data_IF_130093503021
#
_entry.id   IF_130093503021
#
_cell.length_a   1.000
_cell.length_b   1.000
_cell.length_c   1.000
_cell.angle_alpha   90.00
_cell.angle_beta   90.00
_cell.angle_gamma   90.00
#
_symmetry.space_group_name_H-M   'P 1'
#
loop_
_entity.id
_entity.type
_entity.pdbx_description
1 polymer ?
#
# COMPACT_ATOMS: atom_id res chain seq x y z
N UNK A 1 -19.19 -14.92 -1.58
CA UNK A 1 -19.55 -14.09 -1.85
C UNK A 1 -19.47 -13.66 -3.65
N UNK A 2 -20.26 -13.65 -3.99
CA UNK A 2 -20.31 -13.08 -5.52
C UNK A 2 -20.49 -11.53 -5.91
N UNK A 3 -19.01 -10.74 -5.99
CA UNK A 3 -18.44 -9.17 -6.18
C UNK A 3 -19.56 -8.80 -7.51
N UNK A 4 -20.05 -8.13 -7.60
CA UNK A 4 -20.82 -7.27 -8.85
C UNK A 4 -19.76 -7.03 -9.58
N UNK A 5 -20.05 -7.05 -10.78
CA UNK A 5 -19.31 -5.74 -11.98
C UNK A 5 -18.59 -4.90 -11.72
N UNK A 6 -19.23 -3.93 -10.93
CA UNK A 6 -18.29 -2.28 -10.25
C UNK A 6 -17.60 -2.60 -9.19
N UNK A 7 -17.60 -4.07 -8.40
CA UNK A 7 -17.25 -4.52 -7.48
C UNK A 7 -15.60 -4.50 -8.03
N UNK A 8 -15.92 -5.88 -8.99
CA UNK A 8 -14.63 -5.95 -8.80
C UNK A 8 -14.10 -5.09 -9.42
N UNK A 9 -14.14 -4.77 -10.88
CA UNK A 9 -13.50 -3.39 -11.21
C UNK A 9 -12.93 -2.34 -10.26
N UNK A 10 -13.42 -2.48 -8.95
CA UNK A 10 -12.87 -1.55 -8.09
C UNK A 10 -12.29 -2.36 -7.42
N UNK A 11 -12.29 -3.80 -7.63
CA UNK A 11 -10.72 -4.70 -6.56
C UNK A 11 -9.75 -4.61 -7.57
N UNK A 12 -9.87 -4.66 -8.79
CA UNK A 12 -8.97 -4.57 -10.19
C UNK A 12 -8.00 -2.94 -10.17
N UNK A 13 -9.18 -1.94 -9.45
CA UNK A 13 -8.31 -0.76 -9.35
C UNK A 13 -7.87 -0.20 -8.44
N UNK A 14 -8.04 -1.45 -7.08
CA UNK A 14 -7.32 -1.46 -6.12
C UNK A 14 -5.65 -1.53 -6.24
N UNK A 15 -5.35 -2.76 -7.12
CA UNK A 15 -4.19 -3.13 -7.10
C UNK A 15 -3.57 -2.59 -8.56
N UNK A 16 -4.02 -2.35 -9.41
CA UNK A 16 -3.41 -1.85 -10.41
C UNK A 16 -2.93 -0.01 -10.68
N UNK A 17 -3.86 0.72 -9.73
CA UNK A 17 -3.78 1.86 -9.37
C UNK A 17 -3.01 2.28 -8.70
N UNK A 18 -2.56 1.03 -7.79
CA UNK A 18 -1.22 0.66 -6.58
C UNK A 18 0.23 0.78 -7.75
N UNK A 19 0.14 0.02 -8.28
CA UNK A 19 1.02 0.06 -9.41
C UNK A 19 1.48 0.64 -10.22
N UNK A 20 0.49 1.33 -10.90
CA UNK A 20 0.70 2.71 -11.62
C UNK A 20 1.47 3.68 -10.78
N UNK A 21 0.84 4.14 -9.37
CA UNK A 21 1.08 4.98 -8.49
C UNK A 21 2.47 4.84 -8.66
N UNK A 22 3.44 3.59 -7.77
CA UNK A 22 4.40 3.32 -7.84
C UNK A 22 5.21 3.51 -8.83
N UNK A 23 4.93 3.18 -9.94
CA UNK A 23 6.11 3.54 -11.50
C UNK A 23 5.89 5.13 -11.42
N UNK A 24 4.54 5.23 -11.57
CA UNK A 24 5.01 7.00 -11.95
C UNK A 24 5.88 7.85 -10.81
N UNK A 25 5.71 7.11 -9.80
CA UNK A 25 6.71 8.20 -8.63
C UNK A 25 7.67 8.08 -8.53
N UNK A 26 8.37 6.67 -9.21
CA UNK A 26 9.74 6.56 -9.05
C UNK A 26 11.29 7.33 -9.53
N UNK A 27 10.62 8.14 -10.45
CA UNK A 27 11.51 9.08 -11.38
C UNK A 27 12.02 9.79 -10.49
N UNK A 28 10.79 10.33 -10.05
CA UNK A 28 10.80 11.40 -8.46
C UNK A 28 10.83 11.23 -7.65
N UNK A 29 11.44 10.54 -6.96
CA UNK A 29 11.17 9.97 -5.63
C UNK A 29 12.66 10.77 -5.09
N UNK A 30 12.51 11.41 -3.63
CA UNK A 30 13.54 12.48 -3.13
C UNK A 30 13.91 13.45 -3.45
N UNK A 31 13.50 13.68 -5.06
CA UNK A 31 12.92 15.24 -5.34
C UNK A 31 11.52 16.58 -4.74
N UNK A 32 12.13 17.63 -4.65
CA UNK A 32 11.28 18.89 -4.02
C UNK A 32 9.84 18.49 -5.04
N UNK A 33 8.89 18.77 -4.11
CA UNK A 33 7.73 19.12 -4.45
C UNK A 33 7.29 19.69 -6.01
N UNK A 34 6.58 19.12 -7.34
CA UNK A 34 6.48 19.63 -8.40
C UNK A 34 5.26 20.74 -8.14
N UNK A 35 5.51 22.06 -9.28
CA UNK A 35 3.72 22.76 -9.40
C UNK A 35 2.91 21.88 -10.06
N UNK A 36 1.50 22.16 -9.94
CA UNK A 36 0.61 21.53 -10.12
C UNK A 36 0.21 21.34 -11.65
N UNK A 37 0.81 22.14 -12.65
CA UNK A 37 0.66 21.79 -14.29
C UNK A 37 2.14 20.93 -14.42
N UNK A 38 2.30 20.22 -13.71
CA UNK A 38 3.91 19.66 -14.33
C UNK A 38 3.56 18.37 -14.72
N UNK A 39 3.40 18.03 -16.11
CA UNK A 39 3.06 16.68 -16.47
C UNK A 39 3.46 15.32 -15.46
N UNK A 40 3.08 14.12 -15.07
CA UNK A 40 3.77 13.66 -14.34
C UNK A 40 3.65 12.17 -15.49
N UNK A 41 4.46 11.86 -15.72
CA UNK A 41 5.15 10.39 -17.12
C UNK A 41 6.25 9.51 -16.16
N UNK A 42 6.04 8.00 -16.84
CA UNK A 42 6.71 7.45 -16.63
C UNK A 42 8.54 7.88 -16.90
N UNK A 43 9.43 7.40 -15.99
CA UNK A 43 10.77 7.84 -16.43
C UNK A 43 11.60 6.66 -15.89
N UNK A 44 12.80 6.90 -15.90
CA UNK A 44 13.82 5.95 -14.71
C UNK A 44 13.96 6.50 -13.82
N UNK A 45 13.53 5.70 -12.64
CA UNK A 45 13.28 5.56 -11.25
C UNK A 45 15.10 5.88 -10.68
N UNK A 46 15.10 6.17 -9.51
CA UNK A 46 16.13 6.57 -8.81
C UNK A 46 17.17 5.74 -8.39
N UNK A 47 16.50 4.54 -8.11
CA UNK A 47 17.01 3.62 -8.20
C UNK A 47 17.63 2.88 -9.45
N UNK A 48 16.90 3.00 -11.10
CA UNK A 48 17.41 2.63 -11.97
C UNK A 48 16.37 1.17 -12.29
N UNK A 49 15.25 1.63 -11.71
CA UNK A 49 14.16 1.13 -12.44
C UNK A 49 13.56 1.97 -13.36
N UNK A 50 13.33 0.53 -14.62
CA UNK A 50 12.55 1.52 -15.72
C UNK A 50 11.63 1.85 -15.66
N UNK A 51 11.20 2.53 -17.49
CA UNK A 51 10.06 3.15 -17.41
C UNK A 51 8.87 2.73 -17.14
N UNK A 52 7.70 2.57 -16.31
CA UNK A 52 6.75 1.68 -15.85
C UNK A 52 6.88 0.82 -15.03
N UNK A 53 8.51 0.64 -14.44
CA UNK A 53 8.51 -0.48 -13.50
C UNK A 53 8.66 -0.12 -12.44
N UNK A 54 7.60 -0.67 -11.43
CA UNK A 54 7.48 -0.73 -10.18
C UNK A 54 8.76 -0.56 -9.47
N UNK A 55 8.69 -0.25 -8.31
CA UNK A 55 9.70 -0.49 -7.24
C UNK A 55 9.57 -1.65 -5.95
N UNK A 56 9.61 -1.35 -4.66
CA UNK A 56 9.45 -2.35 -3.42
C UNK A 56 8.26 -2.13 -3.19
N UNK A 57 7.48 -1.50 -3.35
CA UNK A 57 5.94 -0.82 -3.03
C UNK A 57 5.33 -2.21 -3.49
N UNK A 58 5.09 -2.30 -4.99
CA UNK A 58 4.49 -3.32 -5.35
C UNK A 58 4.89 -4.57 -5.47
N UNK A 59 6.29 -4.70 -5.57
CA UNK A 59 7.14 -5.99 -5.41
C UNK A 59 6.47 -6.75 -3.90
N UNK A 60 6.67 -5.91 -2.67
CA UNK A 60 6.13 -6.64 -1.87
C UNK A 60 4.92 -6.85 -1.62
N UNK A 61 3.95 -6.21 -2.35
CA UNK A 61 2.69 -6.56 -2.37
C UNK A 61 2.30 -7.81 -2.77
N UNK A 62 3.14 -7.94 -3.85
CA UNK A 62 2.46 -9.59 -4.95
C UNK A 62 2.81 -10.65 -4.43
N UNK A 63 3.49 -11.04 -3.07
CA UNK A 63 4.01 -12.11 -2.22
C UNK A 63 2.08 -12.31 -1.26
N UNK A 64 1.62 -11.33 -1.12
CA UNK A 64 0.66 -11.18 -0.22
C UNK A 64 -0.90 -11.26 -1.36
N UNK A 65 -0.88 -10.79 -2.53
CA UNK A 65 -1.45 -10.85 -3.46
C UNK A 65 -2.03 -12.67 -4.16
N UNK A 66 -0.55 -13.44 -3.98
CA UNK A 66 -0.13 -14.42 -4.96
C UNK A 66 -0.94 -15.69 -3.66
N UNK A 67 -0.06 -14.47 -2.51
CA UNK A 67 -0.94 -16.36 -1.44
C UNK A 67 -2.66 -16.09 -1.04
N UNK A 68 -3.52 -15.13 -1.33
CA UNK A 68 -5.08 -14.73 -2.17
C UNK A 68 -4.88 -15.19 -3.10
N UNK A 69 -4.42 -15.25 -4.07
CA UNK A 69 -4.41 -16.14 -5.19
C UNK A 69 -4.77 -17.72 -5.20
N UNK A 70 -3.93 -17.71 -4.38
CA UNK A 70 -3.54 -19.45 -4.37
C UNK A 70 -4.76 -19.84 -3.57
N UNK A 71 -5.30 -18.95 -2.64
CA UNK A 71 -6.51 -19.02 -2.09
C UNK A 71 -6.40 -19.44 -0.24
N UNK A 72 -5.29 -18.76 0.24
CA UNK A 72 -4.78 -18.78 1.50
C UNK A 72 -4.90 -18.14 1.99
N UNK A 73 -5.12 -17.91 3.72
CA UNK A 73 -5.66 -16.75 4.64
C UNK A 73 -4.28 -15.99 5.43
N UNK A 74 -4.41 -15.02 4.83
CA UNK A 74 -3.44 -14.15 5.56
C UNK A 74 -3.39 -14.25 7.34
N UNK A 75 -4.72 -14.83 8.01
CA UNK A 75 -4.76 -15.04 9.55
C UNK A 75 -4.03 -16.34 9.61
N UNK A 76 -3.57 -17.14 8.65
CA UNK A 76 -2.42 -18.27 9.16
C UNK A 76 -1.21 -18.38 9.14
N UNK A 77 -0.69 -18.19 9.81
CA UNK A 77 0.68 -17.93 10.67
C UNK A 77 1.79 -18.79 9.60
N UNK A 78 1.23 -19.52 8.79
CA UNK A 78 2.07 -20.25 7.57
C UNK A 78 2.00 -19.94 6.73
N UNK A 79 0.78 -19.09 6.21
CA UNK A 79 0.92 -17.90 4.90
C UNK A 79 1.89 -16.68 5.19
N UNK A 80 1.97 -16.06 6.29
CA UNK A 80 2.56 -15.37 6.69
C UNK A 80 3.74 -15.56 6.80
N UNK A 81 4.56 -16.65 7.08
CA UNK A 81 5.83 -17.03 7.19
C UNK A 81 6.61 -17.19 5.43
N UNK A 82 5.77 -17.41 4.69
CA UNK A 82 5.69 -17.51 3.23
C UNK A 82 6.07 -16.47 2.66
N UNK A 83 4.94 -15.31 3.13
CA UNK A 83 5.41 -13.98 2.44
C UNK A 83 6.63 -13.91 2.77
N UNK A 84 6.83 -13.22 4.10
CA UNK A 84 8.22 -12.76 4.22
C UNK A 84 9.59 -13.99 3.69
N UNK A 85 8.80 -15.39 3.46
CA UNK A 85 10.37 -16.16 3.18
C UNK A 85 10.61 -15.53 1.09
N UNK A 86 9.28 -14.93 0.65
CA UNK A 86 9.02 -14.54 -0.47
C UNK A 86 9.58 -12.94 -0.74
N UNK A 87 9.57 -12.14 0.36
CA UNK A 87 10.33 -10.59 0.84
C UNK A 87 12.28 -10.93 0.90
N UNK A 88 12.65 -12.22 1.47
CA UNK A 88 13.91 -12.20 1.78
C UNK A 88 14.21 -12.83 0.43
N UNK A 89 13.46 -13.75 -0.52
CA UNK A 89 14.65 -14.06 -1.68
C UNK A 89 14.14 -12.93 -3.07
N UNK A 90 13.39 -11.74 -3.29
CA UNK A 90 13.25 -10.50 -3.80
C UNK A 90 14.29 -9.88 -3.24
N UNK A 91 14.65 -9.49 -1.54
CA UNK A 91 15.16 -8.97 -1.44
C UNK A 91 16.70 -8.92 -1.80
N UNK A 92 16.91 -10.31 -2.08
CA UNK A 92 18.95 -10.41 -2.81
C UNK A 92 18.95 -9.66 -4.03
N UNK A 93 18.11 -9.23 -5.01
CA UNK A 93 18.44 -8.68 -5.98
C UNK A 93 17.61 -7.82 -6.22
N UNK A 94 16.81 -7.13 -5.35
CA UNK A 94 16.23 -5.82 -5.16
C UNK A 94 17.16 -4.77 -5.87
N UNK A 95 16.42 -3.87 -6.21
CA UNK A 95 16.91 -2.81 -6.97
C UNK A 95 17.29 -1.47 -5.52
N UNK A 96 16.14 -1.60 -4.90
CA UNK A 96 15.87 -0.83 -3.56
C UNK A 96 14.92 -1.89 -3.08
N UNK A 97 15.38 -1.55 -1.44
CA UNK A 97 14.90 -2.13 -0.34
C UNK A 97 14.86 -1.24 0.59
N UNK A 98 13.33 -1.16 1.80
CA UNK A 98 13.20 -0.16 2.38
C UNK A 98 14.79 -0.67 3.64
N UNK A 99 15.54 0.40 4.36
CA UNK A 99 16.50 0.57 5.20
C UNK A 99 15.53 -0.54 6.20
N UNK A 100 14.51 -0.17 7.10
CA UNK A 100 14.14 -0.84 8.16
C UNK A 100 13.71 -1.98 7.41
N UNK A 101 12.80 -2.86 6.04
CA UNK A 101 12.61 -3.99 6.29
C UNK A 101 14.07 -4.69 5.55
N UNK A 102 14.99 -4.07 5.12
CA UNK A 102 16.50 -4.66 4.79
C UNK A 102 16.58 -5.21 6.04
N UNK A 103 17.08 -4.16 7.25
CA UNK A 103 17.64 -4.51 8.78
C UNK A 103 16.77 -5.74 9.09
N UNK A 104 15.31 -5.80 9.50
CA UNK A 104 14.29 -6.95 9.77
C UNK A 104 14.65 -8.30 8.80
N UNK A 105 14.56 -8.35 7.90
CA UNK A 105 15.31 -9.61 6.80
C UNK A 105 16.33 -9.90 7.02
N UNK A 106 17.02 -9.07 7.22
CA UNK A 106 18.83 -9.64 7.15
C UNK A 106 18.82 -10.03 8.56
N UNK A 107 17.88 -10.14 9.69
CA UNK A 107 17.86 -10.51 10.87
C UNK A 107 17.67 -11.95 11.06
N UNK A 108 16.67 -12.27 10.14
CA UNK A 108 16.25 -13.74 9.86
C UNK A 108 16.94 -15.03 10.05
N UNK A 109 17.34 -15.46 10.57
CA UNK A 109 18.32 -16.87 10.48
C UNK A 109 17.66 -18.05 10.37
N UNK A 110 17.78 -19.17 9.33
CA UNK A 110 17.16 -20.61 9.10
C UNK A 110 15.86 -20.63 8.83
N UNK A 111 15.31 -21.05 9.42
CA UNK A 111 13.73 -21.39 9.10
C UNK A 111 12.76 -20.27 9.51
N UNK A 112 12.05 -19.71 8.70
CA UNK A 112 11.17 -18.54 8.59
C UNK A 112 10.02 -18.91 9.12
N UNK A 113 9.42 -18.59 10.36
CA UNK A 113 7.86 -18.41 10.98
C UNK A 113 7.76 -16.51 11.08
N UNK A 114 6.18 -16.98 10.96
CA UNK A 114 5.90 -15.60 11.65
C UNK A 114 6.43 -14.83 13.18
N UNK A 115 6.30 -15.51 14.18
CA UNK A 115 6.98 -15.33 15.42
C UNK A 115 7.84 -14.59 14.97
N UNK A 116 9.34 -15.27 14.76
CA UNK A 116 10.44 -14.90 14.27
C UNK A 116 10.28 -13.54 13.35
N UNK A 117 9.61 -13.35 12.87
CA UNK A 117 9.57 -11.92 11.45
C UNK A 117 8.80 -11.32 13.02
N UNK A 118 8.41 -11.42 13.35
CA UNK A 118 7.72 -10.50 14.46
C UNK A 118 8.43 -10.06 15.49
N UNK A 119 9.09 -11.11 15.94
CA UNK A 119 10.60 -10.72 17.13
C UNK A 119 11.63 -10.12 16.59
N UNK A 120 11.96 -10.36 15.19
CA UNK A 120 12.94 -9.72 14.74
C UNK A 120 12.67 -7.95 14.42
N UNK A 121 11.25 -7.55 13.71
CA UNK A 121 10.61 -6.41 13.57
C UNK A 121 10.69 -5.65 15.26
N UNK A 122 10.56 -6.13 16.13
CA UNK A 122 10.18 -6.04 17.48
C UNK A 122 11.46 -5.69 17.81
N UNK A 123 12.78 -5.95 17.87
CA UNK A 123 13.92 -6.60 18.10
C UNK A 123 14.75 -5.31 17.24
N UNK A 124 14.15 -4.58 16.68
CA UNK A 124 14.69 -3.56 15.36
C UNK A 124 13.95 -2.07 15.90
N UNK A 125 12.69 -2.55 16.61
CA UNK A 125 12.37 -1.38 17.07
C UNK A 125 12.67 -0.72 18.34
N UNK A 126 12.95 -1.91 19.30
CA UNK A 126 13.43 -2.04 20.41
C UNK A 126 15.28 -1.10 20.54
N UNK A 127 15.90 -1.60 19.64
CA UNK A 127 16.78 -0.91 19.58
C UNK A 127 17.26 0.54 19.19
N UNK A 128 16.16 0.50 17.88
CA UNK A 128 16.25 2.06 16.90
C UNK A 128 15.28 2.52 17.87
N UNK A 129 14.51 2.52 18.88
CA UNK A 129 13.46 3.36 19.60
C UNK A 129 12.29 3.93 18.78
N UNK A 130 12.37 3.94 17.43
CA UNK A 130 11.62 4.49 16.41
C UNK A 130 11.63 2.87 15.12
N UNK A 131 10.71 2.62 14.90
CA UNK A 131 10.18 1.98 13.29
C UNK A 131 8.73 2.42 12.50
N UNK A 132 8.88 3.74 12.63
CA UNK A 132 7.08 4.30 11.86
C UNK A 132 7.51 4.63 10.05
N UNK A 133 8.68 3.98 10.07
CA UNK A 133 8.68 3.59 8.50
C UNK A 133 7.43 3.35 7.34
N UNK A 134 6.76 3.83 6.33
CA UNK A 134 5.91 3.58 5.52
C UNK A 134 6.09 2.49 5.32
N UNK A 135 6.68 2.01 5.34
CA UNK A 135 7.39 0.20 4.32
C UNK A 135 5.97 -0.74 4.35
N UNK A 136 5.48 -0.70 5.53
CA UNK A 136 4.15 -1.52 5.79
C UNK A 136 3.06 -1.05 5.11
N UNK A 137 2.75 0.11 5.35
CA UNK A 137 1.66 0.81 4.47
C UNK A 137 1.24 0.65 2.79
N UNK A 138 1.93 0.76 2.31
CA UNK A 138 2.74 0.98 1.11
C UNK A 138 2.46 -0.33 0.03
N UNK A 139 2.21 -1.78 0.90
CA UNK A 139 1.88 -2.86 0.17
C UNK A 139 1.00 -3.62 0.43
N UNK A 140 -0.22 -2.98 1.87
CA UNK A 140 -1.11 -3.08 2.49
C UNK A 140 -2.50 -3.79 1.40
N UNK A 141 -2.67 -3.16 -0.01
CA UNK A 141 -2.97 -2.56 -0.74
C UNK A 141 -4.77 -3.96 -0.81
N UNK A 142 -3.55 -5.16 -1.50
CA UNK A 142 -3.98 -6.57 -1.36
C UNK A 142 -4.99 -7.33 -0.03
N UNK A 143 -4.65 -7.12 1.15
CA UNK A 143 -5.28 -7.67 2.08
C UNK A 143 -6.77 -7.39 1.80
N UNK A 144 -7.14 -6.37 1.49
CA UNK A 144 -8.64 -5.87 1.74
C UNK A 144 -9.22 -7.41 0.84
N UNK A 145 -8.61 -7.75 -0.38
CA UNK A 145 -9.35 -8.35 -1.44
C UNK A 145 -9.63 -9.69 -0.57
N UNK A 146 -8.80 -10.40 0.17
CA UNK A 146 -9.27 -11.77 1.10
C UNK A 146 -10.12 -11.66 2.17
N UNK A 147 -10.71 -10.29 2.18
CA UNK A 147 -11.50 -9.95 3.35
C UNK A 147 -13.31 -9.36 2.93
N UNK A 148 -13.60 -9.56 1.82
CA UNK A 148 -14.76 -8.58 1.47
C UNK A 148 -16.04 -8.93 1.25
N UNK A 149 -16.13 -10.61 1.97
CA UNK A 149 -17.16 -11.50 2.23
C UNK A 149 -18.05 -10.21 4.43
N UNK A 150 -19.39 -10.07 3.84
CA UNK A 150 -19.79 -9.71 5.20
C UNK A 150 -18.99 -10.54 6.24
N UNK A 151 -19.04 -9.88 7.61
CA UNK A 151 -17.89 -10.23 8.67
C UNK A 151 -17.07 -10.51 8.36
N UNK A 152 -16.12 -10.05 7.40
CA UNK A 152 -15.09 -10.31 7.83
C UNK A 152 -13.87 -8.92 8.21
N UNK A 153 -14.42 -7.85 8.44
CA UNK A 153 -13.74 -7.09 9.35
C UNK A 153 -12.69 -7.23 10.13
N UNK A 154 -12.51 -7.77 11.35
CA UNK A 154 -12.12 -8.78 12.69
C UNK A 154 -11.13 -9.08 11.87
N UNK A 155 -11.12 -10.07 10.72
CA UNK A 155 -10.18 -10.73 10.85
C UNK A 155 -9.18 -10.17 9.65
N UNK A 156 -9.65 -9.38 8.91
CA UNK A 156 -9.09 -8.26 8.27
C UNK A 156 -8.03 -7.23 9.22
N UNK A 157 -8.83 -6.62 10.17
CA UNK A 157 -7.87 -6.02 11.15
C UNK A 157 -6.65 -6.87 12.02
N UNK A 158 -6.96 -8.04 11.92
CA UNK A 158 -6.16 -8.91 12.36
C UNK A 158 -4.73 -9.26 11.41
N UNK A 159 -5.40 -9.84 9.90
CA UNK A 159 -4.56 -9.76 9.04
C UNK A 159 -3.35 -8.53 8.92
N UNK A 160 -4.24 -7.10 8.59
CA UNK A 160 -3.64 -5.76 8.72
C UNK A 160 -2.58 -5.48 9.65
N UNK A 161 -2.95 -5.91 11.00
CA UNK A 161 -1.80 -6.03 12.06
C UNK A 161 -0.67 -7.06 12.10
N UNK A 162 -0.69 -7.84 11.64
CA UNK A 162 -0.05 -9.03 11.85
C UNK A 162 1.09 -9.04 10.60
N UNK A 163 0.56 -8.61 9.17
CA UNK A 163 1.54 -8.07 8.10
C UNK A 163 2.04 -6.96 8.33
N UNK A 164 1.68 -5.93 8.69
CA UNK A 164 2.60 -4.66 9.37
C UNK A 164 3.69 -4.67 10.39
N UNK A 165 3.70 -5.79 11.51
CA UNK A 165 3.68 -6.29 12.44
C UNK A 165 5.48 -7.46 11.83
N UNK A 166 5.35 -7.93 10.79
CA UNK A 166 6.45 -8.55 10.04
C UNK A 166 7.88 -8.08 9.48
N UNK A 167 7.87 -6.54 9.73
CA UNK A 167 8.94 -5.73 9.47
C UNK A 167 8.63 -4.42 10.08
N UNK A 168 7.75 -4.01 10.69
CA UNK A 168 7.60 -2.35 11.36
C UNK A 168 6.43 -2.39 12.43
N UNK A 169 6.87 -3.08 13.60
CA UNK A 169 6.66 -2.74 15.25
C UNK A 169 5.87 -1.67 15.81
N UNK A 170 6.28 -0.89 15.06
CA UNK A 170 4.96 0.82 15.82
C UNK A 170 3.76 0.57 15.32
N UNK A 171 3.36 1.02 16.52
CA UNK A 171 1.49 0.85 16.41
C UNK A 171 1.10 1.71 15.49
N UNK A 172 1.14 2.91 14.76
CA UNK A 172 1.30 4.13 13.98
C UNK A 172 1.01 2.85 12.93
N UNK A 173 2.22 2.13 12.21
CA UNK A 173 2.28 0.89 11.20
C UNK A 173 0.83 0.57 11.34
N UNK A 174 0.60 -0.32 12.36
CA UNK A 174 -0.93 -1.23 12.11
C UNK A 174 -1.72 -0.64 12.63
N UNK A 175 -1.90 0.60 12.74
CA UNK A 175 -3.24 1.63 12.92
C UNK A 175 -3.15 2.32 11.35
N UNK A 176 -2.22 2.57 11.22
CA UNK A 176 -2.81 3.02 9.37
C UNK A 176 -2.62 2.23 8.14
N UNK A 177 -2.42 0.96 8.51
CA UNK A 177 -2.42 -0.54 8.11
C UNK A 177 -3.92 -0.89 7.73
N UNK A 178 -4.54 -0.94 9.30
CA UNK A 178 -5.84 -1.20 9.47
C UNK A 178 -6.93 -0.57 8.97
N UNK A 179 -6.88 0.80 9.10
CA UNK A 179 -8.18 1.96 8.34
C UNK A 179 -7.76 1.86 7.13
N UNK A 180 -6.58 1.55 6.35
CA UNK A 180 -6.37 1.63 5.07
C UNK A 180 -7.05 0.49 4.66
N UNK A 181 -6.21 -0.36 4.78
CA UNK A 181 -7.15 -2.00 4.19
C UNK A 181 -9.12 -1.66 4.96
N UNK A 182 -9.44 -0.88 5.60
CA UNK A 182 -10.68 -1.16 5.73
C UNK A 182 -11.43 -0.15 4.75
N UNK A 183 -10.77 1.11 4.90
CA UNK A 183 -11.00 1.97 3.69
C UNK A 183 -11.27 1.15 2.28
N UNK A 184 -9.86 0.65 1.92
CA UNK A 184 -9.57 -0.10 1.04
C UNK A 184 -11.31 -1.02 0.56
N UNK A 185 -11.15 -1.73 1.60
CA UNK A 185 -12.59 -2.62 1.32
C UNK A 185 -14.21 -2.02 1.92
N UNK A 186 -14.14 -0.96 2.40
CA UNK A 186 -15.35 -0.21 2.00
C UNK A 186 -15.64 0.43 0.68
N UNK A 187 -14.09 1.23 -0.13
CA UNK A 187 -14.80 1.85 -1.18
C UNK A 187 -14.55 0.06 -2.44
N UNK A 188 -13.93 -1.06 -2.16
CA UNK A 188 -14.53 -1.65 -3.48
C UNK A 188 -15.83 -2.10 -3.00
N UNK A 189 -16.71 -2.20 -2.11
CA UNK A 189 -18.20 -2.60 -1.70
C UNK A 189 -18.94 -1.17 -1.99
N UNK A 190 -18.68 -0.30 -2.05
CA UNK A 190 -19.67 0.75 -1.75
C UNK A 190 -19.55 1.75 -3.20
N UNK A 191 -18.13 2.33 -3.50
CA UNK A 191 -17.75 3.00 -4.38
C UNK A 191 -16.96 4.25 -3.50
N UNK A 192 -17.68 4.39 -1.85
CA UNK A 192 -16.95 5.41 -1.66
C UNK A 192 -15.90 5.65 -0.57
N UNK A 193 -15.15 6.67 -0.22
CA UNK A 193 -14.17 7.25 0.64
C UNK A 193 -15.06 7.69 2.06
N UNK A 194 -14.54 6.80 2.80
CA UNK A 194 -14.37 7.07 3.92
C UNK A 194 -13.50 6.27 5.16
N UNK A 195 -12.70 6.64 5.50
CA UNK A 195 -11.58 6.43 6.46
C UNK A 195 -12.19 7.09 8.19
N UNK A 196 -12.58 7.75 8.12
CA UNK A 196 -13.09 8.31 9.80
C UNK A 196 -13.92 7.38 10.44
N UNK A 197 -15.19 6.47 9.06
CA UNK A 197 -16.18 5.84 10.19
C UNK A 197 -15.11 4.34 10.39
N UNK A 198 -13.64 4.09 9.81
CA UNK A 198 -13.35 3.00 10.12
C UNK A 198 -12.84 3.08 11.78
N UNK A 199 -12.91 4.24 12.19
CA UNK A 199 -12.00 4.79 13.69
C UNK A 199 -12.11 3.70 14.99
N UNK A 200 -13.11 3.24 14.73
CA UNK A 200 -13.49 2.53 16.06
C UNK A 200 -12.74 0.95 15.49
N UNK A 201 -12.02 0.88 14.56
CA UNK A 201 -10.95 -1.13 14.58
C UNK A 201 -10.26 -0.66 14.97
N UNK A 202 -9.35 0.40 15.60
CA UNK A 202 -8.56 0.82 16.39
C UNK A 202 -8.32 1.17 17.90
N UNK A 203 -7.35 0.55 18.45
CA UNK A 203 -7.68 1.08 19.89
C UNK A 203 -8.08 2.81 20.43
N UNK A 204 -8.79 2.94 21.61
CA UNK A 204 -9.77 3.46 21.84
C UNK A 204 -8.67 5.21 22.12
N UNK A 205 -7.86 4.81 22.85
CA UNK A 205 -7.03 5.34 23.18
C UNK A 205 -6.01 6.55 22.41
N UNK A 206 -6.17 5.88 20.93
CA UNK A 206 -5.20 6.66 19.61
C UNK A 206 -6.48 7.31 18.49
N UNK A 207 -7.61 6.88 18.89
CA UNK A 207 -9.09 7.21 17.72
C UNK A 207 -8.50 8.41 17.48
N UNK A 208 -8.73 9.64 19.05
CA UNK A 208 -8.78 11.11 18.69
C UNK A 208 -7.42 11.59 17.80
N UNK A 209 -6.32 11.05 17.86
CA UNK A 209 -5.04 11.43 17.27
C UNK A 209 -5.23 11.27 15.51
N UNK A 210 -5.49 9.81 15.38
CA UNK A 210 -6.17 9.27 13.71
C UNK A 210 -6.97 10.06 13.39
N UNK A 211 -7.99 10.54 14.22
CA UNK A 211 -9.09 11.14 13.63
C UNK A 211 -8.59 12.75 13.61
N UNK A 212 -7.62 13.70 14.37
CA UNK A 212 -7.09 14.47 14.23
C UNK A 212 -6.06 14.26 12.73
N UNK A 213 -5.31 13.46 12.43
CA UNK A 213 -4.48 13.26 11.60
C UNK A 213 -5.48 12.84 9.54
N UNK A 214 -6.25 12.32 9.90
CA UNK A 214 -7.40 12.24 8.58
C UNK A 214 -8.30 13.63 8.68
N UNK A 215 -8.88 14.42 9.59
CA UNK A 215 -9.24 15.53 9.40
C UNK A 215 -8.32 16.56 8.60
N UNK A 216 -6.86 16.78 8.96
CA UNK A 216 -6.39 17.82 8.38
C UNK A 216 -5.93 17.09 6.74
N UNK A 217 -5.97 15.81 6.36
CA UNK A 217 -5.47 15.85 5.64
C UNK A 217 -6.53 16.06 4.23
N UNK A 218 -7.93 15.43 4.95
CA UNK A 218 -9.28 16.02 4.27
C UNK A 218 -9.58 17.47 4.30
N UNK A 219 -9.00 18.24 4.70
CA UNK A 219 -9.58 19.79 4.95
C UNK A 219 -9.29 20.50 3.71
N UNK A 220 -9.86 20.89 3.63
CA UNK A 220 -10.96 21.52 2.02
C UNK A 220 -9.07 22.29 1.54
N UNK A 221 -8.19 22.16 0.52
CA UNK A 221 -7.42 22.61 -0.20
C UNK A 221 -6.29 22.06 0.56
N UNK A 222 -6.31 20.79 0.98
CA UNK A 222 -5.02 20.13 1.93
C UNK A 222 -4.60 19.72 0.40
N UNK A 223 -3.04 19.27 0.03
CA UNK A 223 -2.31 18.82 -0.54
C UNK A 223 -1.28 17.72 -0.28
N UNK A 224 -0.56 17.28 -0.96
CA UNK A 224 0.34 16.35 -0.48
C UNK A 224 1.76 16.51 0.35
N UNK A 225 2.20 18.10 -0.54
CA UNK A 225 2.93 18.89 -0.36
C UNK A 225 2.94 19.19 1.08
N UNK A 226 1.89 19.58 1.48
CA UNK A 226 1.79 20.03 2.67
C UNK A 226 2.34 18.85 3.76
N UNK A 227 2.18 18.04 3.59
CA UNK A 227 2.76 16.32 4.29
C UNK A 227 4.31 15.91 4.18
N UNK A 228 4.70 16.04 2.88
CA UNK A 228 6.20 15.53 1.89
C UNK A 228 7.63 15.58 3.04
N UNK A 229 7.46 16.85 3.83
CA UNK A 229 8.62 16.79 4.76
C UNK A 229 8.30 15.43 5.68
N UNK A 230 9.29 14.06 5.15
CA UNK A 230 9.44 13.16 6.37
C UNK A 230 7.43 12.38 5.97
N UNK A 231 7.32 12.46 4.54
CA UNK A 231 6.48 11.41 4.33
C UNK A 231 6.89 9.75 3.98
N UNK A 232 8.59 9.54 4.72
CA UNK A 232 9.24 8.18 4.57
C UNK A 232 8.55 7.56 6.43
N UNK A 233 7.74 8.43 7.31
CA UNK A 233 7.39 8.45 8.17
C UNK A 233 5.68 7.90 7.76
N UNK A 234 4.96 7.24 8.40
CA UNK A 234 3.87 5.86 7.81
C UNK A 234 2.48 6.76 7.99
N UNK A 235 2.56 7.66 8.89
CA UNK A 235 1.58 8.79 9.45
C UNK A 235 1.64 10.07 8.31
N UNK A 236 2.75 10.36 8.38
CA UNK A 236 2.65 11.69 7.20
C UNK A 236 2.57 10.89 5.40
N UNK A 237 3.12 9.74 5.28
CA UNK A 237 2.74 9.38 4.13
C UNK A 237 1.19 8.48 4.16
N UNK A 238 0.55 8.06 4.87
CA UNK A 238 -0.95 8.63 5.14
C UNK A 238 -1.61 9.83 4.95
N UNK A 239 -1.21 10.78 5.20
CA UNK A 239 -1.89 12.04 4.97
C UNK A 239 -1.53 12.47 3.67
N UNK A 240 -0.45 12.68 3.32
CA UNK A 240 -0.22 13.05 1.64
C UNK A 240 -0.60 11.94 0.72
N UNK A 241 -1.28 10.46 1.17
CA UNK A 241 -1.87 9.92 0.31
C UNK A 241 -3.16 10.35 0.19
N UNK A 242 -4.27 10.45 1.01
CA UNK A 242 -5.40 10.95 1.15
C UNK A 242 -5.34 12.26 0.77
N UNK A 243 -4.45 13.11 1.04
CA UNK A 243 -4.97 14.70 0.57
C UNK A 243 -5.08 14.63 -1.13
N UNK A 244 -4.08 13.41 -1.53
CA UNK A 244 -3.87 13.36 -3.16
C UNK A 244 -5.35 13.17 -3.61
N UNK A 245 -5.97 11.79 -2.33
CA UNK A 245 -7.56 11.13 -3.01
C UNK A 245 -8.45 12.57 -2.72
N UNK A 246 -8.85 13.49 -1.83
CA UNK A 246 -9.72 13.91 -1.58
C UNK A 246 -9.75 15.52 -2.19
N UNK A 247 -8.26 16.03 -2.66
CA UNK A 247 -8.70 16.91 -3.86
C UNK A 247 -8.23 16.88 -4.74
N UNK A 248 -8.54 14.89 -5.30
CA UNK A 248 -8.37 15.19 -6.66
C UNK A 248 -9.84 14.99 -7.55
N UNK A 249 -9.46 15.08 -8.98
CA UNK A 249 -10.93 15.48 -10.11
C UNK A 249 -11.49 13.95 -10.37
N UNK A 250 -10.29 13.27 -10.53
CA UNK A 250 -9.92 11.75 -11.17
C UNK A 250 -8.87 11.02 -11.02
N UNK A 251 -8.75 9.85 -11.06
CA UNK A 251 -8.11 8.77 -10.58
C UNK A 251 -6.78 9.35 -10.75
N UNK A 252 -6.78 9.84 -11.93
CA UNK A 252 -5.43 10.05 -12.72
C UNK A 252 -4.56 11.43 -12.13
N UNK A 253 -5.71 12.02 -11.72
CA UNK A 253 -5.63 13.47 -10.93
C UNK A 253 -5.09 12.87 -9.98
N UNK A 254 -5.52 11.85 -8.74
CA UNK A 254 -5.02 11.29 -7.12
C UNK A 254 -3.85 10.97 -7.73
N UNK A 255 -3.50 10.37 -8.68
CA UNK A 255 -1.61 9.45 -8.73
C UNK A 255 -0.71 10.65 -8.87
N UNK A 256 -1.03 11.57 -10.18
CA UNK A 256 -0.24 12.80 -10.00
C UNK A 256 -0.14 13.78 -9.06
N UNK A 257 -0.97 14.18 -8.38
CA UNK A 257 -1.46 14.54 -7.18
C UNK A 257 -0.27 14.21 -6.04
N UNK A 258 -0.49 13.11 -5.83
CA UNK A 258 0.61 12.66 -4.97
C UNK A 258 1.83 12.24 -5.30
N UNK A 259 2.27 12.55 -6.79
CA UNK A 259 3.58 12.27 -6.87
C UNK A 259 4.36 13.98 -7.08
N UNK A 260 3.53 14.96 -7.04
CA UNK A 260 3.68 16.33 -7.39
C UNK A 260 3.71 16.76 -5.94
N UNK A 261 3.42 15.89 -4.36
CA UNK A 261 3.60 16.50 -3.19
C UNK A 261 5.54 16.37 -2.95
N UNK A 262 6.20 15.45 -3.57
CA UNK A 262 7.32 15.48 -3.48
C UNK A 262 8.05 14.02 -2.62
N UNK A 263 9.09 14.51 -2.59
CA UNK A 263 9.96 13.60 -0.99
C UNK A 263 9.92 11.69 -1.83
N UNK A 264 8.89 11.10 -0.77
CA UNK A 264 9.13 10.14 -0.85
C UNK A 264 7.73 9.46 -2.23
N UNK A 265 7.58 9.94 -3.14
CA UNK A 265 6.53 10.02 -4.26
C UNK A 265 6.30 8.61 -4.44
N UNK A 266 7.02 7.37 -4.80
CA UNK A 266 6.23 6.28 -5.63
C UNK A 266 5.48 5.71 -4.46
N UNK A 267 5.70 5.41 -3.14
CA UNK A 267 5.09 4.90 -2.15
C UNK A 267 3.99 5.79 -1.34
N UNK A 268 3.74 7.29 -1.88
CA UNK A 268 2.62 7.91 -1.48
C UNK A 268 1.68 7.72 -2.48
N UNK A 269 2.21 7.54 -3.64
CA UNK A 269 1.58 7.09 -4.91
C UNK A 269 1.10 6.09 -5.05
N UNK A 270 1.79 4.63 -4.33
CA UNK A 270 1.11 3.51 -4.36
C UNK A 270 0.36 3.26 -3.40
N UNK A 271 0.34 4.29 -2.24
CA UNK A 271 -0.72 4.23 -0.82
C UNK A 271 -2.12 4.50 -1.98
N UNK A 272 -1.79 6.18 -2.35
CA UNK A 272 -2.81 7.02 -3.14
C UNK A 272 -3.81 6.08 -4.45
N UNK A 273 -2.89 4.94 -5.07
CA UNK A 273 -3.35 4.68 -5.88
C UNK A 273 -4.36 3.14 -5.31
N UNK A 274 -4.11 2.57 -4.37
CA UNK A 274 -4.51 1.45 -3.77
C UNK A 274 -5.73 1.71 -3.49
N UNK A 275 -6.18 3.19 -2.77
CA UNK A 275 -7.44 3.57 -2.10
C UNK A 275 -8.15 4.19 -3.21
N UNK A 276 -7.91 5.50 -4.27
CA UNK A 276 -8.65 6.33 -4.91
C UNK A 276 -8.88 4.69 -6.15
N UNK A 277 -7.87 3.99 -6.56
CA UNK A 277 -8.08 2.74 -7.63
C UNK A 277 -9.54 2.36 -6.90
N UNK A 278 -9.41 1.75 -5.58
CA UNK A 278 -10.68 1.01 -5.17
C UNK A 278 -12.14 1.77 -5.02
N UNK A 279 -12.12 3.34 -4.90
CA UNK A 279 -13.05 4.29 -4.98
C UNK A 279 -12.98 4.28 -6.90
N UNK A 280 -12.62 4.33 -7.63
CA UNK A 280 -12.67 4.49 -9.20
C UNK A 280 -13.11 3.82 -9.99
N UNK A 281 -12.65 2.43 -9.69
CA UNK A 281 -11.97 1.25 -10.60
C UNK A 281 -11.12 1.57 -11.27
N UNK A 282 -10.59 0.34 -12.19
CA UNK A 282 -9.58 0.08 -12.72
C UNK A 282 -9.98 0.97 -14.69
N UNK A 283 -11.04 1.04 -15.03
CA UNK A 283 -11.44 1.33 -16.18
C UNK A 283 -10.73 3.02 -16.29
N UNK A 284 -11.35 3.89 -14.97
CA UNK A 284 -11.01 4.94 -14.98
C UNK A 284 -8.84 4.89 -15.15
N UNK A 285 -8.20 4.44 -15.14
CA UNK A 285 -6.88 4.66 -15.57
C UNK A 285 -6.75 4.66 -17.39
N UNK A 286 -6.29 5.23 -17.59
CA UNK A 286 -5.24 5.29 -19.11
C UNK A 286 -4.56 4.06 -19.70
N UNK A 287 -5.33 3.74 -20.51
CA UNK A 287 -4.70 2.44 -21.02
C UNK A 287 -3.22 2.53 -21.28
N UNK A 288 -2.57 3.45 -21.74
CA UNK A 288 -1.36 3.57 -21.70
C UNK A 288 -0.70 3.34 -20.56
N UNK A 289 -0.94 3.79 -18.98
CA UNK A 289 -0.44 3.70 -17.89
C UNK A 289 -0.51 2.04 -17.57
N UNK A 290 -1.58 1.71 -17.37
CA UNK A 290 -1.77 0.08 -17.36
C UNK A 290 -0.61 -0.66 -18.29
N UNK A 291 -1.25 -0.69 -19.72
CA UNK A 291 -0.29 -1.48 -20.51
C UNK A 291 1.07 -1.48 -20.36
N UNK A 292 2.02 -0.45 -19.36
CA UNK A 292 3.53 -0.20 -19.54
C UNK A 292 3.28 -0.85 -18.39
N UNK A 293 2.73 -0.69 -17.02
CA UNK A 293 3.33 -1.34 -15.95
C UNK A 293 3.59 -2.54 -16.04
N UNK A 294 5.02 -2.80 -15.45
CA UNK A 294 5.70 -4.31 -14.89
C UNK A 294 6.79 -4.41 -13.83
N UNK A 295 7.01 -5.14 -13.61
CA UNK A 295 8.04 -5.20 -12.39
C UNK A 295 8.32 -6.85 -11.77
N UNK A 296 9.02 -6.72 -11.02
CA UNK A 296 9.06 -8.43 -9.87
C UNK A 296 7.91 -8.80 -9.84
N UNK A 297 7.57 -10.29 -9.83
CA UNK A 297 9.10 -11.59 -10.35
C UNK A 297 8.48 -11.29 -11.92
N UNK A 298 8.58 -10.37 -12.75
CA UNK A 298 8.47 -10.36 -13.86
C UNK A 298 7.03 -10.35 -14.73
N UNK A 299 6.02 -9.89 -13.93
CA UNK A 299 4.37 -9.61 -13.81
C UNK A 299 4.23 -8.37 -14.48
N UNK A 300 3.09 -8.09 -15.41
CA UNK A 300 2.50 -7.46 -16.50
C UNK A 300 1.06 -7.16 -15.67
N UNK A 301 0.23 -5.76 -16.34
CA UNK A 301 -1.08 -5.55 -15.44
C UNK A 301 -2.11 -6.76 -15.97
N UNK A 302 -2.06 -7.55 -16.76
CA UNK A 302 -2.67 -8.81 -17.03
C UNK A 302 -2.13 -9.71 -16.05
N UNK A 303 -1.44 -9.79 -15.87
CA UNK A 303 -0.87 -11.12 -14.73
C UNK A 303 -1.81 -10.26 -13.45
N UNK A 304 -1.87 -9.13 -12.72
CA UNK A 304 -2.40 -8.17 -11.60
C UNK A 304 -3.68 -8.42 -11.88
N UNK A 305 -4.57 -8.33 -12.96
CA UNK A 305 -5.53 -8.74 -13.01
C UNK A 305 -6.09 -10.03 -12.86
N UNK A 306 -5.26 -10.67 -13.64
CA UNK A 306 -5.87 -12.47 -13.04
C UNK A 306 -5.49 -12.61 -11.77
N UNK A 307 -4.80 -12.17 -10.85
CA UNK A 307 -4.48 -12.79 -9.52
C UNK A 307 -5.37 -11.92 -8.70
N UNK A 308 -6.05 -10.74 -9.03
CA UNK A 308 -6.86 -10.37 -8.33
C UNK A 308 -8.73 -11.01 -8.54
N UNK A 309 -8.58 -11.82 -9.81
CA UNK A 309 -9.75 -12.63 -10.22
C UNK A 309 -9.75 -13.33 -9.45
N UNK A 310 -8.84 -14.12 -9.24
CA UNK A 310 -8.29 -15.35 -8.60
C UNK A 310 -8.59 -15.56 -7.15
N UNK A 311 -8.06 -14.16 -6.46
CA UNK A 311 -8.23 -13.79 -5.06
C UNK A 311 -9.75 -13.13 -4.27
N UNK A 312 -10.37 -12.81 -5.37
CA UNK A 312 -11.35 -12.24 -4.69
C UNK A 312 -12.60 -13.61 -5.11
N UNK A 313 -12.67 -14.66 -5.58
CA UNK A 313 -13.73 -16.00 -5.89
C UNK A 313 -13.63 -16.59 -4.17
N UNK A 314 -14.23 -16.33 -3.55
CA UNK A 314 -14.62 -16.72 -2.22
C UNK A 314 -15.73 -17.89 -2.23
#
# INVERSE_FOLDING_TARGET
MTLTPAQLDRAHGAVLASAVGDALGSQYEFGPPLSDDTPVVYGVGVFGHGAGEWTDDTSMAMPILQALAGGASLNDPATLASVVVAWREWARDAKDVGAQTRTVLSALEGDVTEDRARDAAHDVHARAGRSGGNGALMRTGPIALGHLADGQEHALVEAATRLAELTHWESDNADACVLWCLGIRHAILTGELDLLGQLDAIPAERRDRWRAFTEEALAPGAHPRDFSQQNGWVVRAYQGALAAIAGASSLTDALERAVRGGGDTDTVAAIAGSLAGAVHGSRALPAALVETVHGWPGLRSGDLEALVDAAVVI
#
